data_IF_607262864658
#
_entry.id   IF_607262864658
#
_cell.length_a   1.000
_cell.length_b   1.000
_cell.length_c   1.000
_cell.angle_alpha   90.00
_cell.angle_beta   90.00
_cell.angle_gamma   90.00
#
_symmetry.space_group_name_H-M   'P 1'
#
loop_
_entity.id
_entity.type
_entity.pdbx_description
1 polymer ?
#
# COMPACT_ATOMS: atom_id res chain seq x y z
N UNK A 1 -49.19 32.87 13.32
CA UNK A 1 -47.51 33.53 13.07
C UNK A 1 -46.77 33.10 13.69
N UNK A 2 -46.63 32.87 14.98
CA UNK A 2 -45.94 31.96 15.43
C UNK A 2 -45.43 30.60 15.44
N UNK A 3 -46.31 29.53 15.21
CA UNK A 3 -46.34 28.48 14.49
C UNK A 3 -45.45 28.05 13.40
N UNK A 4 -45.96 29.00 12.47
CA UNK A 4 -45.19 29.22 11.06
C UNK A 4 -43.67 29.25 11.18
N UNK A 5 -43.20 30.62 12.36
CA UNK A 5 -41.78 31.05 12.54
C UNK A 5 -40.97 29.38 13.18
N UNK A 6 -42.33 28.94 14.16
CA UNK A 6 -41.56 27.30 14.92
C UNK A 6 -40.94 26.67 13.94
N UNK A 7 -41.89 26.46 12.90
CA UNK A 7 -41.86 25.37 11.75
C UNK A 7 -40.67 25.40 11.15
N UNK A 8 -40.68 26.68 10.67
CA UNK A 8 -39.33 27.41 9.54
C UNK A 8 -37.76 27.30 10.61
N UNK A 9 -38.11 27.41 11.79
CA UNK A 9 -36.63 27.14 12.44
C UNK A 9 -36.56 25.65 13.12
N UNK A 10 -37.28 25.12 12.86
CA UNK A 10 -37.16 23.78 13.16
C UNK A 10 -37.02 23.00 11.94
N UNK A 11 -36.99 23.53 11.12
CA UNK A 11 -36.55 22.90 9.18
C UNK A 11 -35.19 23.37 8.92
N UNK A 12 -35.08 25.00 9.40
CA UNK A 12 -33.66 25.12 9.46
C UNK A 12 -32.44 24.20 10.31
N UNK A 13 -32.89 23.79 11.56
CA UNK A 13 -32.13 23.16 12.58
C UNK A 13 -31.99 21.73 12.33
N UNK A 14 -32.80 21.24 11.50
CA UNK A 14 -32.77 20.29 10.80
C UNK A 14 -31.67 20.46 9.57
N UNK A 15 -32.18 20.97 8.39
CA UNK A 15 -30.94 21.06 7.44
C UNK A 15 -29.38 21.28 7.94
N UNK A 16 -29.29 22.24 9.18
CA UNK A 16 -27.85 22.40 9.78
C UNK A 16 -27.24 21.17 10.75
N UNK A 17 -28.18 20.39 10.85
CA UNK A 17 -27.91 19.13 11.49
C UNK A 17 -27.14 18.21 10.09
N UNK A 18 -28.47 17.94 9.06
CA UNK A 18 -27.89 16.91 8.10
C UNK A 18 -26.76 17.30 7.73
N UNK A 19 -26.88 18.71 7.42
CA UNK A 19 -24.73 19.00 6.47
C UNK A 19 -23.87 19.00 7.47
N UNK A 20 -24.09 19.15 9.03
CA UNK A 20 -22.86 18.87 10.18
C UNK A 20 -22.77 17.64 10.01
N UNK A 21 -23.83 17.02 9.94
CA UNK A 21 -23.92 15.45 9.97
C UNK A 21 -23.17 14.93 8.91
N UNK A 22 -23.17 15.24 7.57
CA UNK A 22 -22.67 14.72 6.62
C UNK A 22 -21.22 15.46 6.53
N UNK A 23 -20.90 16.45 6.75
CA UNK A 23 -19.38 16.95 6.76
C UNK A 23 -18.82 16.08 7.43
N UNK A 24 -19.24 15.60 8.96
CA UNK A 24 -18.78 14.94 10.21
C UNK A 24 -18.27 13.74 9.92
N UNK A 25 -19.33 13.01 8.83
CA UNK A 25 -19.39 11.60 8.14
C UNK A 25 -17.88 11.42 7.47
N UNK A 26 -17.70 12.06 6.08
CA UNK A 26 -17.19 12.67 5.08
C UNK A 26 -15.65 12.63 6.18
N UNK A 27 -15.59 13.55 7.02
CA UNK A 27 -14.45 14.13 8.17
C UNK A 27 -13.78 12.45 8.64
N UNK A 28 -14.72 11.84 9.22
CA UNK A 28 -14.38 10.73 9.89
C UNK A 28 -13.54 9.75 8.99
N UNK A 29 -14.37 9.35 7.46
CA UNK A 29 -14.35 8.60 6.45
C UNK A 29 -12.85 8.66 5.82
N UNK A 30 -12.94 10.12 5.71
CA UNK A 30 -11.45 10.46 5.14
C UNK A 30 -9.90 10.29 6.24
N UNK A 31 -10.33 10.19 7.38
CA UNK A 31 -9.33 10.24 8.78
C UNK A 31 -9.22 8.36 8.60
N UNK A 32 -10.25 7.53 8.84
CA UNK A 32 -10.20 6.33 8.81
C UNK A 32 -9.66 5.98 7.35
N UNK A 33 -9.64 5.92 6.24
CA UNK A 33 -8.91 5.44 5.05
C UNK A 33 -7.81 6.35 5.21
N UNK A 34 -7.00 7.75 5.49
CA UNK A 34 -5.60 7.78 5.43
C UNK A 34 -4.99 6.77 6.80
N UNK A 35 -5.89 6.88 7.41
CA UNK A 35 -4.80 5.84 8.78
C UNK A 35 -4.57 4.75 8.22
N UNK A 36 -6.01 3.67 7.78
CA UNK A 36 -5.36 2.21 7.05
C UNK A 36 -4.94 2.67 5.56
N UNK A 37 -5.09 3.78 4.90
CA UNK A 37 -3.96 4.17 4.40
C UNK A 37 -2.23 3.99 4.47
N UNK A 38 -1.92 4.30 5.90
CA UNK A 38 -0.65 4.56 6.54
C UNK A 38 -0.30 3.35 6.97
N UNK A 39 -1.43 2.51 7.67
CA UNK A 39 -1.08 1.33 8.08
C UNK A 39 -0.40 0.49 7.20
N UNK A 40 -1.23 0.65 6.30
CA UNK A 40 -0.55 -0.18 5.18
C UNK A 40 0.93 -0.13 4.03
N UNK A 41 0.63 1.19 4.58
CA UNK A 41 1.97 1.86 3.59
C UNK A 41 3.60 1.17 4.76
N UNK A 42 2.84 1.16 5.95
CA UNK A 42 3.85 0.67 6.60
C UNK A 42 4.23 -0.68 7.02
N UNK A 43 3.13 -1.55 6.50
CA UNK A 43 2.63 -3.66 6.18
C UNK A 43 3.83 -3.48 5.22
N UNK A 44 3.66 -2.84 4.12
CA UNK A 44 4.40 -3.06 2.73
C UNK A 44 5.53 -2.67 2.73
N UNK A 45 6.33 -1.76 3.37
CA UNK A 45 7.35 -1.69 3.43
C UNK A 45 7.92 -2.64 4.18
N UNK A 46 7.31 -2.76 5.90
CA UNK A 46 8.24 -4.24 6.38
C UNK A 46 8.50 -5.42 5.32
N UNK A 47 6.45 -5.89 4.92
CA UNK A 47 7.04 -7.26 4.09
C UNK A 47 8.33 -7.19 2.42
N UNK A 48 8.68 -5.83 2.27
CA UNK A 48 9.59 -5.74 1.01
C UNK A 48 11.11 -5.94 1.32
N UNK A 49 11.75 -5.12 2.84
CA UNK A 49 12.43 -5.36 3.49
C UNK A 49 12.59 -7.23 4.26
N UNK A 50 11.49 -7.67 4.90
CA UNK A 50 11.40 -8.80 4.53
C UNK A 50 11.81 -10.01 4.02
N UNK A 51 11.56 -9.61 2.87
CA UNK A 51 11.16 -10.47 1.38
C UNK A 51 12.83 -10.41 1.33
N UNK A 52 13.82 -9.17 1.12
CA UNK A 52 14.94 -8.85 0.60
C UNK A 52 16.16 -9.46 1.37
N UNK A 53 15.60 -9.46 2.80
CA UNK A 53 16.79 -10.50 3.82
C UNK A 53 16.81 -11.75 3.37
N UNK A 54 15.51 -12.50 3.36
CA UNK A 54 15.32 -14.19 3.01
C UNK A 54 15.47 -14.18 1.45
N UNK A 55 15.30 -13.26 0.38
CA UNK A 55 15.97 -13.48 -0.81
C UNK A 55 17.61 -13.46 -0.87
N UNK A 56 18.34 -12.62 -0.25
CA UNK A 56 19.79 -12.40 0.30
C UNK A 56 20.27 -13.51 0.66
N UNK A 57 19.38 -13.95 2.05
CA UNK A 57 19.74 -15.50 2.61
C UNK A 57 19.68 -16.89 1.76
N UNK A 58 18.90 -16.74 0.94
CA UNK A 58 18.30 -17.80 -0.31
C UNK A 58 19.73 -17.90 -1.16
N UNK A 59 19.80 -16.65 -1.76
CA UNK A 59 21.18 -16.69 -3.25
C UNK A 59 22.44 -17.21 -2.26
N UNK A 60 22.59 -16.61 -0.91
CA UNK A 60 23.68 -17.18 -0.39
C UNK A 60 24.07 -19.14 0.13
N UNK A 61 22.55 -19.26 0.20
CA UNK A 61 22.46 -20.88 0.46
C UNK A 61 22.25 -21.18 -0.44
N UNK A 62 22.47 -20.72 -1.87
CA UNK A 62 22.55 -21.44 -3.52
C UNK A 62 21.42 -21.85 -3.47
N UNK A 63 20.35 -21.97 -3.42
CA UNK A 63 19.01 -22.40 -3.37
C UNK A 63 18.59 -23.92 -3.08
N UNK A 64 19.57 -24.44 -1.97
CA UNK A 64 19.66 -25.67 -1.10
C UNK A 64 18.31 -25.94 -0.59
N UNK A 65 17.40 -24.97 -0.22
CA UNK A 65 16.06 -25.25 0.59
C UNK A 65 15.14 -24.88 -0.01
N UNK A 66 14.26 -25.76 -0.31
CA UNK A 66 12.82 -25.71 -1.46
C UNK A 66 11.74 -25.14 -0.07
N UNK A 67 11.79 -25.13 1.33
CA UNK A 67 11.50 -24.54 1.76
C UNK A 67 11.47 -22.72 1.75
N UNK A 68 12.36 -22.44 1.43
CA UNK A 68 13.16 -20.96 1.24
C UNK A 68 11.81 -20.27 -0.25
N UNK A 69 11.74 -21.28 -1.48
CA UNK A 69 11.01 -20.84 -2.25
C UNK A 69 9.57 -20.31 -2.11
N UNK A 70 9.19 -21.39 -1.38
CA UNK A 70 7.45 -21.05 -0.93
C UNK A 70 7.61 -19.86 0.14
N UNK A 71 8.56 -19.50 0.92
CA UNK A 71 8.17 -18.34 2.23
C UNK A 71 8.74 -16.92 0.87
N UNK A 72 9.59 -16.99 -0.03
CA UNK A 72 9.60 -15.76 -0.38
C UNK A 72 8.31 -15.23 -1.52
N UNK A 73 7.74 -16.57 -2.18
CA UNK A 73 6.45 -16.50 -2.85
C UNK A 73 5.45 -15.99 -1.57
N UNK A 74 5.18 -16.67 -0.73
CA UNK A 74 4.26 -16.22 0.58
C UNK A 74 4.91 -14.29 0.43
N UNK A 75 5.68 -13.99 0.84
CA UNK A 75 5.90 -12.51 0.92
C UNK A 75 5.46 -11.66 -0.30
N UNK A 76 5.90 -12.16 -1.29
CA UNK A 76 5.55 -11.78 -2.79
C UNK A 76 3.99 -11.26 -2.71
N UNK A 77 3.75 -12.36 -2.21
CA UNK A 77 2.08 -12.17 -2.53
C UNK A 77 1.41 -11.61 -1.45
N UNK A 78 1.87 -11.16 -0.03
CA UNK A 78 1.39 -10.49 0.47
C UNK A 78 1.56 -9.29 0.50
N UNK A 79 3.25 -8.56 -0.52
CA UNK A 79 3.18 -7.44 -0.96
C UNK A 79 2.19 -7.22 -2.36
N UNK A 80 1.99 -8.01 -2.69
CA UNK A 80 0.88 -7.82 -3.94
C UNK A 80 -0.61 -7.65 -3.56
N UNK A 81 -0.60 -8.00 -2.28
CA UNK A 81 -2.19 -7.93 -1.38
C UNK A 81 -2.26 -6.32 -1.23
N UNK A 82 -1.13 -5.62 -0.53
CA UNK A 82 -0.90 -4.73 0.17
C UNK A 82 -0.88 -3.45 -0.96
N UNK A 83 -0.09 -3.84 -2.13
CA UNK A 83 -0.14 -3.03 -3.16
C UNK A 83 -1.23 -3.23 -4.15
N UNK A 84 -2.04 -3.99 -4.23
CA UNK A 84 -3.63 -3.94 -4.40
C UNK A 84 -4.16 -3.02 -3.52
N UNK A 85 -4.59 -3.14 -2.53
CA UNK A 85 -5.02 -2.07 -1.76
C UNK A 85 -4.48 -0.74 -1.78
N UNK A 86 -3.56 -0.56 -1.68
CA UNK A 86 -2.71 0.95 -1.51
C UNK A 86 -2.90 1.62 -3.25
N UNK A 87 -3.03 0.63 -3.91
CA UNK A 87 -3.47 1.22 -5.55
C UNK A 87 -4.66 1.54 -5.69
N UNK A 88 -5.82 1.20 -4.89
CA UNK A 88 -6.87 2.00 -5.04
C UNK A 88 -7.13 3.50 -4.61
N UNK A 89 -5.96 4.10 -4.29
CA UNK A 89 -5.90 5.47 -3.37
C UNK A 89 -5.64 5.77 -4.61
N UNK A 90 -4.55 5.43 -5.69
CA UNK A 90 -4.20 6.17 -6.98
C UNK A 90 -4.56 6.16 -8.05
N UNK A 91 -3.98 7.21 -9.14
CA UNK A 91 -4.07 7.38 -10.59
C UNK A 91 -3.49 6.18 -11.30
N UNK A 92 -3.76 5.59 -12.27
CA UNK A 92 -3.73 4.46 -13.21
C UNK A 92 -2.29 4.52 -13.18
N UNK A 93 -1.24 5.62 -13.64
CA UNK A 93 0.03 5.09 -13.79
C UNK A 93 0.97 4.61 -12.43
N UNK A 94 0.07 5.11 -11.29
CA UNK A 94 0.60 4.83 -10.09
C UNK A 94 0.45 3.20 -9.53
N UNK A 95 -1.09 2.95 -9.94
CA UNK A 95 -1.36 1.60 -9.56
C UNK A 95 -0.40 0.15 -10.40
N UNK A 96 0.00 0.62 -11.68
CA UNK A 96 0.87 0.29 -12.21
C UNK A 96 2.06 -0.59 -12.02
N UNK A 97 2.53 0.27 -11.06
CA UNK A 97 4.17 0.40 -9.88
C UNK A 97 3.89 -0.72 -9.13
N UNK A 98 3.09 -0.97 -8.21
CA UNK A 98 2.90 -1.88 -6.94
C UNK A 98 2.38 -3.43 -8.17
N UNK A 99 1.45 -3.26 -9.16
CA UNK A 99 1.46 -4.88 -9.61
C UNK A 99 2.89 -4.98 -10.24
N UNK A 100 3.87 -3.65 -10.57
CA UNK A 100 4.90 -4.65 -11.63
C UNK A 100 6.12 -5.05 -11.10
N UNK A 101 5.85 -4.57 -9.80
CA UNK A 101 6.71 -4.77 -8.43
C UNK A 101 6.88 -6.26 -8.07
N UNK A 102 5.17 -6.09 -7.83
CA UNK A 102 4.89 -7.49 -6.95
C UNK A 102 5.09 -8.72 -8.43
N UNK A 103 4.98 -8.69 -9.28
CA UNK A 103 5.51 -9.76 -10.36
C UNK A 103 7.30 -9.65 -10.48
N UNK A 104 8.02 -8.37 -9.83
CA UNK A 104 9.07 -8.19 -10.11
C UNK A 104 9.56 -9.42 -8.69
N UNK A 105 9.24 -9.04 -7.56
CA UNK A 105 9.56 -10.28 -6.53
C UNK A 105 9.15 -11.59 -6.86
N UNK A 106 8.03 -11.83 -7.41
CA UNK A 106 7.51 -13.37 -7.56
C UNK A 106 9.05 -13.87 -8.09
N UNK A 107 9.02 -13.02 -9.28
CA UNK A 107 10.36 -13.03 -10.04
C UNK A 107 11.83 -13.72 -9.76
N UNK A 108 12.12 -12.50 -8.36
CA UNK A 108 13.56 -12.97 -8.09
C UNK A 108 12.99 -13.90 -6.86
N UNK A 109 11.44 -14.55 -6.21
CA UNK A 109 11.36 -15.63 -5.32
C UNK A 109 11.96 -16.91 -6.02
N UNK A 110 11.53 -17.00 -7.59
CA UNK A 110 11.40 -17.67 -8.43
C UNK A 110 12.93 -18.14 -8.86
N UNK A 111 13.74 -17.35 -9.16
CA UNK A 111 15.31 -17.32 -10.00
C UNK A 111 16.18 -17.02 -9.42
N UNK A 112 15.91 -15.85 -8.21
CA UNK A 112 16.94 -14.97 -7.15
C UNK A 112 17.88 -16.70 -6.41
N UNK A 113 17.44 -17.27 -6.01
CA UNK A 113 18.02 -18.09 -5.06
C UNK A 113 19.10 -19.09 -5.70
N UNK A 114 18.87 -19.05 -7.52
CA UNK A 114 19.91 -19.84 -8.16
C UNK A 114 20.75 -18.80 -8.90
N UNK A 115 20.77 -17.63 -8.95
CA UNK A 115 21.50 -16.55 -9.82
C UNK A 115 23.14 -16.43 -9.13
N UNK A 116 23.89 -16.52 -10.19
CA UNK A 116 25.07 -15.52 -9.72
C UNK A 116 25.00 -14.45 -9.17
N UNK A 117 25.86 -13.87 -7.99
CA UNK A 117 25.58 -12.91 -6.53
C UNK A 117 25.40 -11.20 -7.67
N UNK A 118 26.09 -11.46 -8.59
CA UNK A 118 26.61 -9.93 -9.70
C UNK A 118 24.61 -10.24 -10.23
N UNK A 119 24.47 -11.14 -10.66
CA UNK A 119 22.95 -10.94 -11.69
C UNK A 119 22.16 -10.35 -10.30
N UNK A 120 21.70 -11.63 -9.18
CA UNK A 120 20.84 -11.00 -8.50
C UNK A 120 21.10 -9.62 -8.07
N UNK A 121 22.41 -9.34 -7.31
CA UNK A 121 22.08 -7.89 -7.09
C UNK A 121 21.49 -6.94 -8.24
N UNK A 122 21.90 -7.10 -9.36
CA UNK A 122 20.85 -6.37 -10.32
C UNK A 122 19.63 -6.55 -10.61
N UNK A 123 19.09 -7.53 -10.41
CA UNK A 123 17.51 -7.81 -10.07
C UNK A 123 17.36 -6.91 -8.75
N UNK A 124 17.74 -7.35 -8.10
CA UNK A 124 17.59 -6.68 -6.69
C UNK A 124 17.86 -4.82 -6.54
N UNK A 125 18.47 -4.75 -7.07
CA UNK A 125 18.80 -2.95 -7.37
C UNK A 125 17.85 -2.74 -8.32
N UNK A 126 16.97 -3.26 -9.47
CA UNK A 126 16.05 -2.64 -9.87
C UNK A 126 14.34 -2.83 -9.22
N UNK A 127 14.60 -3.92 -8.50
CA UNK A 127 13.57 -4.13 -7.49
C UNK A 127 13.50 -2.87 -6.30
N UNK A 128 14.34 -2.37 -5.73
CA UNK A 128 14.41 -1.04 -5.21
C UNK A 128 14.47 -0.09 -5.64
N UNK A 129 14.67 0.56 -6.63
CA UNK A 129 14.17 1.45 -7.67
C UNK A 129 12.89 1.78 -7.19
N UNK A 130 12.49 0.47 -8.01
CA UNK A 130 10.10 0.30 -8.03
C UNK A 130 10.19 0.46 -6.78
N UNK A 131 10.44 0.02 -5.65
CA UNK A 131 10.08 0.02 -4.45
C UNK A 131 10.27 1.89 -3.54
N UNK A 132 11.10 2.59 -4.09
CA UNK A 132 11.60 3.94 -3.58
C UNK A 132 10.46 4.55 -4.61
N UNK A 133 9.99 4.29 -5.84
CA UNK A 133 8.76 5.08 -6.34
C UNK A 133 7.32 5.21 -5.25
N UNK A 134 7.16 3.74 -5.07
CA UNK A 134 6.04 3.28 -3.71
C UNK A 134 5.86 4.17 -2.84
N UNK A 135 7.38 3.95 -2.03
CA UNK A 135 7.62 4.58 -0.92
C UNK A 135 7.20 5.92 -1.12
N UNK A 136 8.04 6.74 -2.29
CA UNK A 136 7.46 8.02 -2.31
C UNK A 136 5.82 8.28 -2.52
N UNK A 137 5.14 7.62 -3.22
CA UNK A 137 3.47 7.35 -2.76
C UNK A 137 2.92 7.28 -1.34
N UNK A 138 3.59 6.78 -0.21
CA UNK A 138 3.60 6.51 1.11
C UNK A 138 3.64 7.71 1.56
N UNK A 139 4.83 8.18 1.32
CA UNK A 139 5.45 9.35 1.68
C UNK A 139 4.45 10.81 1.62
N UNK A 140 3.29 10.80 0.43
CA UNK A 140 2.49 12.12 -0.05
C UNK A 140 1.48 11.65 0.57
N UNK A 141 1.13 10.41 1.00
CA UNK A 141 0.39 9.82 1.75
C UNK A 141 -0.23 10.18 3.12
N UNK A 142 1.17 10.42 3.72
CA UNK A 142 1.50 10.58 5.61
C UNK A 142 1.54 12.30 5.39
N UNK A 143 1.83 12.95 4.35
CA UNK A 143 1.91 14.64 4.68
C UNK A 143 0.62 15.38 3.60
N UNK A 144 -0.50 14.02 3.59
CA UNK A 144 -1.91 14.68 2.77
C UNK A 144 -1.76 15.26 1.42
N UNK A 145 -0.60 14.77 0.69
CA UNK A 145 -0.89 15.37 -0.79
C UNK A 145 -1.87 14.22 -1.84
N UNK A 146 -2.63 12.99 -0.78
CA UNK A 146 -3.45 11.24 -1.58
C UNK A 146 -4.84 12.33 -1.82
N UNK A 147 -4.98 13.17 -1.69
CA UNK A 147 -6.58 14.29 -1.85
C UNK A 147 -6.69 15.51 -2.34
#
# INVERSE_FOLDING_TARGET
MVSLIIAGMSLGASVLQNINYARSIDSVQRNVLRAESLRSCKDIIAVFFEFRLKAEAANIAGGAEGMSAVELKGLAYRFGALGTFLANFQEQPARDRYTTLAWHLNKIADEGPRLPKAAFDALFNEADKQFTAINDDCVKAATGHLL
#
